data_IF_381542339871
#
_entry.id   IF_381542339871
#
_cell.length_a   1.000
_cell.length_b   1.000
_cell.length_c   1.000
_cell.angle_alpha   90.00
_cell.angle_beta   90.00
_cell.angle_gamma   90.00
#
_symmetry.space_group_name_H-M   'P 1'
#
loop_
_entity.id
_entity.type
_entity.pdbx_description
1 polymer ?
#
# COMPACT_ATOMS: atom_id res chain seq x y z
N UNK A 1 11.36 -0.38 7.75
CA UNK A 1 11.53 0.57 6.89
C UNK A 1 10.25 0.48 6.32
N UNK A 2 9.68 1.93 5.91
CA UNK A 2 8.68 2.23 5.61
C UNK A 2 8.91 3.03 3.98
N UNK A 3 7.91 3.32 3.42
CA UNK A 3 7.64 4.34 2.15
C UNK A 3 7.71 5.87 3.15
N UNK A 4 8.67 6.69 1.68
CA UNK A 4 9.28 7.82 2.68
C UNK A 4 7.64 8.96 2.25
N UNK A 5 7.27 8.53 1.12
CA UNK A 5 5.67 9.05 0.59
C UNK A 5 4.72 8.27 1.14
N UNK A 6 4.39 8.41 2.21
CA UNK A 6 2.98 8.04 2.71
C UNK A 6 1.40 8.31 1.98
N UNK A 7 1.11 6.61 1.00
CA UNK A 7 -0.27 7.03 0.72
C UNK A 7 -1.35 6.41 0.90
N UNK A 8 -2.17 6.72 1.17
CA UNK A 8 -3.52 5.88 1.60
C UNK A 8 -3.60 4.63 0.96
N UNK A 9 -4.31 3.71 1.84
CA UNK A 9 -4.52 2.50 1.41
C UNK A 9 -5.32 2.85 -0.54
N UNK A 10 -6.27 3.49 -0.40
CA UNK A 10 -7.29 2.92 -1.88
C UNK A 10 -6.44 3.85 -2.67
N UNK A 11 -5.29 4.85 -2.63
CA UNK A 11 -4.88 5.32 -3.67
C UNK A 11 -4.04 4.18 -4.30
N UNK A 12 -3.27 3.54 -3.09
CA UNK A 12 -2.30 2.15 -3.65
C UNK A 12 -3.36 1.27 -4.44
N UNK A 13 -4.22 1.04 -3.86
CA UNK A 13 -4.87 -0.09 -4.60
C UNK A 13 -5.33 0.41 -6.05
N UNK A 14 -5.44 1.61 -6.13
CA UNK A 14 -6.00 1.78 -7.63
C UNK A 14 -4.62 2.10 -8.55
N UNK A 15 -3.18 2.54 -7.94
CA UNK A 15 -2.45 2.31 -8.31
C UNK A 15 -2.01 1.25 -9.07
N UNK A 16 -1.91 -0.07 -8.66
CA UNK A 16 -2.29 -1.38 -8.77
C UNK A 16 -3.55 -1.89 -9.53
N UNK A 17 -4.52 -1.69 -9.75
CA UNK A 17 -5.19 -1.50 -10.73
C UNK A 17 -5.49 -1.29 -12.07
N UNK A 18 -4.95 -0.08 -11.98
CA UNK A 18 -4.40 0.47 -13.16
C UNK A 18 -3.44 0.05 -13.96
N UNK A 19 -2.30 -0.50 -13.25
CA UNK A 19 -0.83 -0.87 -13.85
C UNK A 19 -1.56 -2.36 -14.18
N UNK A 20 -2.40 -3.02 -13.55
CA UNK A 20 -3.04 -4.35 -13.84
C UNK A 20 -4.40 -4.38 -15.18
N UNK A 21 -4.81 -3.35 -15.59
CA UNK A 21 -5.76 -2.90 -16.33
C UNK A 21 -7.00 -3.73 -15.65
N UNK A 22 -7.25 -3.25 -14.87
CA UNK A 22 -8.65 -4.33 -13.89
C UNK A 22 -9.59 -3.11 -13.22
N UNK A 23 -10.65 -3.60 -13.33
CA UNK A 23 -11.33 -2.60 -12.59
C UNK A 23 -10.96 -2.22 -10.80
N UNK A 24 -11.52 -0.88 -10.65
CA UNK A 24 -11.27 -0.40 -9.19
C UNK A 24 -11.93 -1.31 -8.08
N UNK A 25 -11.31 -1.66 -6.96
CA UNK A 25 -12.14 -2.51 -6.06
C UNK A 25 -13.01 -1.34 -5.38
N UNK A 26 -13.81 -2.03 -5.10
CA UNK A 26 -15.27 -1.89 -4.68
C UNK A 26 -15.44 -2.09 -2.95
N UNK A 27 -16.12 -1.31 -2.01
CA UNK A 27 -15.47 -0.93 -0.46
C UNK A 27 -16.82 -2.37 -0.59
N UNK A 28 -16.15 -2.93 0.94
CA UNK A 28 -16.84 -4.02 1.70
C UNK A 28 -17.43 -3.25 3.00
N UNK A 29 -18.05 -3.51 3.74
CA UNK A 29 -18.98 -2.90 5.14
C UNK A 29 -17.97 -3.52 6.05
N UNK A 30 -17.88 -2.98 6.93
CA UNK A 30 -16.41 -3.47 7.83
C UNK A 30 -16.93 -4.25 8.94
N UNK A 31 -18.54 -4.72 9.10
CA UNK A 31 -18.26 -5.73 9.79
C UNK A 31 -18.56 -7.12 9.19
N UNK A 32 -18.82 -6.97 7.80
CA UNK A 32 -18.91 -8.60 6.84
C UNK A 32 -16.71 -8.16 6.91
N UNK A 33 -16.07 -8.04 6.38
CA UNK A 33 -14.95 -8.32 6.27
C UNK A 33 -14.46 -8.46 8.00
N UNK A 34 -14.72 -7.93 8.81
CA UNK A 34 -13.94 -8.77 10.03
C UNK A 34 -14.55 -9.92 10.65
N UNK A 35 -15.79 -10.31 9.90
CA UNK A 35 -16.32 -11.31 10.21
C UNK A 35 -15.15 -12.67 9.49
N UNK A 36 -15.54 -12.02 7.69
CA UNK A 36 -14.71 -13.01 7.04
C UNK A 36 -13.31 -13.52 7.37
N UNK A 37 -12.13 -11.93 7.56
CA UNK A 37 -11.18 -11.78 8.13
C UNK A 37 -10.27 -11.95 9.37
N UNK A 38 -11.36 -11.09 10.07
CA UNK A 38 -10.42 -11.42 11.94
C UNK A 38 -10.70 -10.30 11.49
N UNK A 39 -10.72 -9.50 13.53
CA UNK A 39 -11.04 -8.01 13.50
C UNK A 39 -9.26 -7.37 13.37
N UNK A 40 -8.26 -8.40 13.95
CA UNK A 40 -7.24 -7.82 13.69
C UNK A 40 -6.42 -7.30 12.14
N UNK A 41 -6.55 -8.22 11.47
CA UNK A 41 -6.46 -8.20 10.13
C UNK A 41 -6.79 -6.99 9.44
N UNK A 42 -8.20 -6.58 9.94
CA UNK A 42 -9.55 -5.82 9.27
C UNK A 42 -8.28 -4.36 9.66
N UNK A 43 -8.56 -4.41 11.16
CA UNK A 43 -7.30 -3.05 11.78
C UNK A 43 -5.82 -2.69 11.35
N UNK A 44 -5.12 -4.02 11.31
CA UNK A 44 -3.90 -3.73 10.31
C UNK A 44 -3.94 -3.25 9.02
N UNK A 45 -4.90 -3.62 7.89
CA UNK A 45 -5.39 -3.06 6.70
C UNK A 45 -6.01 -1.55 6.91
N UNK A 46 -6.66 -1.12 7.82
CA UNK A 46 -7.66 0.24 7.74
C UNK A 46 -7.16 1.43 8.40
N UNK A 47 -6.45 0.87 9.42
CA UNK A 47 -5.69 1.77 10.65
C UNK A 47 -4.78 2.09 9.99
N UNK A 48 -4.83 3.70 9.73
CA UNK A 48 -3.41 4.52 9.21
C UNK A 48 -2.03 4.36 10.33
N UNK A 49 -1.06 4.07 9.94
CA UNK A 49 0.11 4.38 11.01
C UNK A 49 1.00 5.00 10.09
N UNK A 50 1.53 5.79 10.93
CA UNK A 50 3.13 6.97 11.10
C UNK A 50 4.33 6.08 11.44
N UNK A 51 5.21 6.00 10.25
CA UNK A 51 6.32 5.51 10.37
C UNK A 51 7.70 7.11 9.87
N UNK A 52 8.53 6.76 10.28
CA UNK A 52 9.75 7.41 10.24
C UNK A 52 10.69 6.95 9.59
N UNK A 53 11.32 7.42 8.48
CA UNK A 53 12.79 6.96 7.64
C UNK A 53 13.87 7.39 8.35
N UNK A 54 14.34 8.50 9.29
CA UNK A 54 15.12 9.60 9.62
C UNK A 54 16.45 8.70 10.03
N UNK A 55 16.02 7.51 10.61
CA UNK A 55 17.08 7.19 11.27
C UNK A 55 17.99 5.66 10.41
N UNK A 56 16.96 5.37 9.02
CA UNK A 56 17.59 4.51 8.46
C UNK A 56 18.35 4.91 7.05
N UNK A 57 17.55 6.13 6.34
CA UNK A 57 17.98 6.96 5.14
C UNK A 57 19.39 7.55 5.86
N UNK A 58 19.95 7.81 7.11
CA UNK A 58 21.34 7.94 6.99
C UNK A 58 22.18 6.93 6.95
N UNK A 59 21.96 5.59 6.96
CA UNK A 59 22.71 4.51 6.40
C UNK A 59 22.45 3.53 5.65
N UNK A 60 21.67 4.09 4.53
CA UNK A 60 21.16 2.97 3.34
C UNK A 60 19.98 4.19 2.63
N UNK A 61 20.30 4.29 1.11
CA UNK A 61 20.17 4.47 0.17
C UNK A 61 18.70 3.92 -0.48
N UNK A 62 17.63 4.58 -0.52
CA UNK A 62 16.16 3.31 -1.04
C UNK A 62 16.46 3.48 -2.93
N UNK A 63 16.82 2.29 -3.26
CA UNK A 63 16.34 2.34 -4.87
C UNK A 63 14.85 2.94 -5.19
N UNK A 64 14.02 2.57 -4.31
CA UNK A 64 12.94 3.63 -4.65
C UNK A 64 12.22 4.93 -4.01
N UNK A 65 12.23 5.83 -4.15
CA UNK A 65 11.76 7.04 -3.39
C UNK A 65 10.41 6.95 -3.50
N UNK A 66 9.61 5.86 -3.97
CA UNK A 66 7.94 5.94 -3.53
C UNK A 66 7.52 4.13 -4.15
N UNK A 67 6.38 4.02 -3.82
CA UNK A 67 5.88 2.62 -3.97
C UNK A 67 5.25 2.64 -5.91
N UNK A 68 4.70 3.78 -6.14
CA UNK A 68 4.40 3.74 -7.55
C UNK A 68 5.76 3.27 -8.35
N UNK A 69 7.10 3.86 -8.25
CA UNK A 69 7.82 3.97 -8.88
C UNK A 69 8.25 2.23 -8.59
N UNK A 70 8.35 1.71 -7.82
CA UNK A 70 8.71 0.32 -7.33
C UNK A 70 7.96 -0.43 -8.36
N UNK A 71 6.47 -0.15 -8.43
CA UNK A 71 5.04 -0.92 -9.32
C UNK A 71 6.01 -1.22 -10.43
N UNK A 72 6.17 0.06 -11.10
CA UNK A 72 6.69 0.11 -12.36
C UNK A 72 7.71 -0.90 -12.70
N UNK A 73 8.41 -1.43 -11.64
CA UNK A 73 9.57 -2.32 -12.23
C UNK A 73 9.36 -3.79 -12.03
N UNK A 74 8.19 -3.92 -10.96
CA UNK A 74 7.07 -5.32 -10.74
C UNK A 74 6.43 -6.00 -11.52
N UNK A 75 5.75 -5.00 -12.22
CA UNK A 75 4.24 -5.56 -13.36
C UNK A 75 5.47 -5.82 -14.66
N UNK A 76 4.92 -6.83 -15.17
CA UNK A 76 5.59 -6.82 -16.58
C UNK A 76 5.38 -5.87 -17.41
N UNK A 77 6.22 -5.02 -18.15
CA UNK A 77 6.09 -4.36 -19.41
C UNK A 77 4.74 -4.62 -19.98
N UNK A 78 3.59 -3.98 -20.19
CA UNK A 78 2.89 -5.15 -21.09
C UNK A 78 2.72 -4.67 -22.70
#
# INVERSE_FOLDING_TARGET
MTDSVPAPFMEFLNSISNHLGVKKPKTVPTALAKLVLGSDAIKLLTRSASASNQKISQIYDFKFPSYDEGLNDLFPKM
#
